data_IF_344929505490
#
_entry.id   IF_344929505490
#
_cell.length_a   1.000
_cell.length_b   1.000
_cell.length_c   1.000
_cell.angle_alpha   90.00
_cell.angle_beta   90.00
_cell.angle_gamma   90.00
#
_symmetry.space_group_name_H-M   'P 1'
#
loop_
_entity.id
_entity.type
_entity.pdbx_description
1 polymer ?
#
# COMPACT_ATOMS: atom_id res chain seq x y z
N UNK A 1 18.96 2.27 4.67
CA UNK A 1 18.09 1.29 5.63
C UNK A 1 19.12 0.24 5.76
N UNK A 2 18.80 -0.07 7.27
CA UNK A 2 19.38 -1.16 7.79
C UNK A 2 17.92 -2.65 8.04
N UNK A 3 18.26 -3.62 7.03
CA UNK A 3 17.24 -4.15 7.48
C UNK A 3 18.07 -5.60 8.57
N UNK A 4 17.51 -5.66 9.77
CA UNK A 4 18.28 -7.01 10.47
C UNK A 4 17.26 -8.33 10.40
N UNK A 5 17.46 -9.01 10.33
CA UNK A 5 17.01 -10.35 9.84
C UNK A 5 17.02 -11.05 11.41
N UNK A 6 18.26 -10.75 12.44
CA UNK A 6 18.64 -11.87 13.64
C UNK A 6 17.35 -12.05 14.46
N UNK A 7 16.37 -13.17 15.04
CA UNK A 7 15.61 -13.92 15.19
C UNK A 7 15.99 -13.29 17.10
N UNK A 8 17.14 -12.87 17.54
CA UNK A 8 16.99 -12.15 18.75
C UNK A 8 16.54 -10.97 19.04
N UNK A 9 15.86 -10.41 19.59
CA UNK A 9 15.58 -9.06 19.95
C UNK A 9 16.51 -8.41 20.89
N UNK A 10 17.98 -8.81 20.98
CA UNK A 10 18.59 -7.72 21.41
C UNK A 10 18.04 -6.78 21.46
N UNK A 11 17.96 -5.08 22.05
CA UNK A 11 18.30 -3.78 21.66
C UNK A 11 19.58 -3.70 20.69
N UNK A 12 19.97 -3.82 19.97
CA UNK A 12 21.28 -3.68 19.38
C UNK A 12 21.52 -2.25 19.91
N UNK A 13 22.18 -1.98 20.32
CA UNK A 13 22.99 -0.25 20.45
C UNK A 13 23.72 -0.69 18.77
N UNK A 14 22.95 -0.25 17.66
CA UNK A 14 23.64 -0.43 16.54
C UNK A 14 24.48 0.03 16.29
N UNK A 15 26.22 0.45 16.31
CA UNK A 15 27.36 1.09 16.19
C UNK A 15 26.89 1.74 14.90
N UNK A 16 26.74 3.42 15.15
CA UNK A 16 26.83 4.19 14.12
C UNK A 16 27.33 3.89 12.45
N UNK A 17 26.79 3.83 11.44
CA UNK A 17 26.99 3.59 10.62
C UNK A 17 27.44 5.15 10.35
N UNK A 18 29.41 4.92 9.69
CA UNK A 18 29.89 5.66 9.32
C UNK A 18 29.80 5.62 7.45
N UNK A 19 29.78 6.61 6.86
CA UNK A 19 29.88 6.96 5.58
C UNK A 19 31.04 8.00 5.30
N UNK A 20 32.41 7.65 4.54
CA UNK A 20 32.92 8.34 4.76
C UNK A 20 33.81 8.70 6.00
N UNK A 21 33.85 8.22 6.85
CA UNK A 21 34.35 8.92 8.22
C UNK A 21 33.01 9.37 9.17
N UNK A 22 32.00 9.69 8.12
CA UNK A 22 30.81 10.39 9.20
C UNK A 22 29.88 9.51 9.40
N UNK A 23 29.19 10.26 10.73
CA UNK A 23 27.87 9.26 11.29
C UNK A 23 26.79 9.09 10.09
N UNK A 24 26.38 8.37 10.16
CA UNK A 24 25.10 8.57 9.41
C UNK A 24 24.37 8.78 10.21
N UNK A 25 23.03 9.90 10.66
CA UNK A 25 21.89 10.13 11.42
C UNK A 25 20.94 8.78 11.40
N UNK A 26 20.69 8.31 12.39
CA UNK A 26 19.21 7.43 12.57
C UNK A 26 18.27 8.29 12.95
N UNK A 27 17.44 8.50 11.84
CA UNK A 27 15.69 8.35 11.76
C UNK A 27 14.93 7.45 12.10
N UNK A 28 13.69 7.87 13.33
CA UNK A 28 12.43 7.21 13.49
C UNK A 28 11.65 6.90 12.05
N UNK A 29 11.81 7.65 10.83
CA UNK A 29 11.23 7.15 9.90
C UNK A 29 11.75 8.26 9.01
N UNK A 30 11.72 7.76 7.56
CA UNK A 30 12.61 7.92 6.58
C UNK A 30 11.55 8.04 5.19
N UNK A 31 11.32 9.14 4.21
CA UNK A 31 11.01 8.91 2.95
C UNK A 31 11.87 8.12 1.64
N UNK A 32 11.16 6.87 1.10
CA UNK A 32 12.05 6.97 0.31
C UNK A 32 11.01 6.82 -1.03
N UNK A 33 11.02 7.52 -1.71
CA UNK A 33 10.50 6.91 -3.01
C UNK A 33 9.21 7.05 -3.02
N UNK A 34 8.66 8.44 -2.60
CA UNK A 34 7.68 8.72 -2.25
C UNK A 34 6.68 8.15 -1.17
N UNK A 35 7.36 6.97 -0.56
CA UNK A 35 6.93 5.93 0.52
C UNK A 35 7.47 6.48 2.12
N UNK A 36 6.78 6.55 2.79
CA UNK A 36 7.32 6.84 4.22
C UNK A 36 7.40 5.36 5.28
N UNK A 37 8.68 5.01 5.49
CA UNK A 37 9.04 3.80 6.34
C UNK A 37 9.31 4.12 7.43
N UNK A 38 8.72 3.67 8.11
CA UNK A 38 8.88 3.72 10.23
C UNK A 38 9.76 2.78 10.86
N UNK A 39 10.59 3.26 11.18
CA UNK A 39 11.15 2.24 12.75
C UNK A 39 11.04 0.85 12.60
N UNK A 40 9.34 1.20 13.53
CA UNK A 40 8.27 -0.23 13.84
C UNK A 40 7.37 -1.03 12.44
N UNK A 41 7.91 -0.61 11.58
CA UNK A 41 7.24 -1.06 10.29
C UNK A 41 5.69 -1.01 10.03
N UNK A 42 5.24 0.07 10.96
CA UNK A 42 3.80 0.47 11.02
C UNK A 42 3.72 1.43 9.57
N UNK A 43 2.49 1.36 8.91
CA UNK A 43 2.03 2.37 7.91
C UNK A 43 1.17 4.01 8.68
N UNK A 44 0.67 3.58 9.50
CA UNK A 44 0.08 5.29 10.21
C UNK A 44 0.91 6.33 10.16
N UNK A 45 1.69 6.43 10.42
CA UNK A 45 2.56 7.56 9.38
C UNK A 45 2.29 8.41 7.96
N UNK A 46 2.75 7.28 7.31
CA UNK A 46 2.56 7.38 5.90
C UNK A 46 0.87 7.66 5.83
N UNK A 47 -0.23 6.76 6.59
CA UNK A 47 -1.55 7.12 6.19
C UNK A 47 -2.12 8.37 6.67
N UNK A 48 -1.61 8.86 7.23
CA UNK A 48 -1.72 9.89 8.38
C UNK A 48 -1.51 10.90 7.33
N UNK A 49 -0.43 11.11 6.45
CA UNK A 49 0.31 11.96 5.74
C UNK A 49 -0.77 11.98 4.33
N UNK A 50 -1.22 10.51 4.05
CA UNK A 50 -2.31 10.44 2.85
C UNK A 50 -3.29 10.69 2.99
N UNK A 51 -3.80 10.53 3.70
CA UNK A 51 -5.43 11.27 4.69
C UNK A 51 -5.38 12.70 4.41
N UNK A 52 -4.11 13.46 5.06
CA UNK A 52 -4.24 14.74 5.19
C UNK A 52 -4.03 15.38 3.97
N UNK A 53 -3.58 15.04 2.73
CA UNK A 53 -2.89 15.59 0.97
C UNK A 53 -4.49 15.23 0.35
N UNK A 54 -5.30 13.97 1.00
CA UNK A 54 -6.61 13.40 0.37
C UNK A 54 -7.62 14.39 1.22
N UNK A 55 -7.67 14.77 2.23
CA UNK A 55 -8.17 15.93 2.48
C UNK A 55 -8.34 16.95 2.24
N UNK A 56 -7.12 17.66 2.18
CA UNK A 56 -6.91 18.79 1.03
C UNK A 56 -7.45 18.81 -0.57
N UNK A 57 -7.25 17.91 -1.21
CA UNK A 57 -8.03 17.55 -2.29
C UNK A 57 -9.64 17.71 -2.37
N UNK A 58 -10.28 17.19 -1.27
CA UNK A 58 -11.35 17.34 -0.90
C UNK A 58 -12.13 18.47 -0.96
N UNK A 59 -11.22 19.02 -0.62
CA UNK A 59 -11.79 20.66 -0.60
C UNK A 59 -12.21 21.28 -2.12
N UNK A 60 -11.41 20.85 -3.14
CA UNK A 60 -11.02 21.35 -4.73
C UNK A 60 -12.86 20.65 -5.42
N UNK A 61 -12.75 19.45 -4.44
CA UNK A 61 -13.60 18.39 -5.12
C UNK A 61 -15.00 19.05 -4.79
N UNK A 62 -15.39 19.62 -3.60
CA UNK A 62 -16.47 20.35 -2.79
C UNK A 62 -16.38 21.74 -3.73
N UNK A 63 -15.67 22.25 -4.13
CA UNK A 63 -15.63 23.51 -5.02
C UNK A 63 -16.38 23.51 -6.22
N UNK A 64 -15.54 22.48 -6.99
CA UNK A 64 -15.75 21.56 -8.02
C UNK A 64 -17.51 21.90 -8.51
N UNK A 65 -18.26 20.96 -7.51
CA UNK A 65 -19.75 21.10 -7.25
C UNK A 65 -20.35 22.45 -6.80
N UNK A 66 -20.22 23.05 -5.86
CA UNK A 66 -20.14 24.27 -5.71
C UNK A 66 -20.52 24.67 -7.32
N UNK A 67 -19.73 24.98 -8.15
CA UNK A 67 -19.52 25.56 -10.10
C UNK A 67 -20.27 24.69 -10.80
N UNK A 68 -20.99 23.51 -10.00
CA UNK A 68 -21.95 22.97 -10.53
C UNK A 68 -21.26 22.00 -12.00
N UNK A 69 -20.14 21.81 -12.04
CA UNK A 69 -19.67 21.08 -12.99
C UNK A 69 -20.00 19.42 -12.81
N UNK A 70 -20.15 18.89 -13.89
CA UNK A 70 -20.57 17.15 -14.17
C UNK A 70 -20.13 16.69 -13.21
N UNK A 71 -21.56 15.15 -13.14
CA UNK A 71 -20.46 14.18 -12.50
C UNK A 71 -19.56 13.31 -12.86
N UNK A 72 -19.70 13.53 -14.18
CA UNK A 72 -18.69 12.70 -14.71
C UNK A 72 -17.27 13.22 -14.49
N UNK A 73 -16.82 14.64 -14.84
CA UNK A 73 -16.03 15.41 -14.72
C UNK A 73 -15.63 15.61 -12.97
N UNK A 74 -16.44 15.08 -11.96
CA UNK A 74 -16.05 15.18 -10.69
C UNK A 74 -15.21 13.68 -10.76
N UNK A 75 -16.07 12.78 -10.69
CA UNK A 75 -15.26 11.54 -10.91
C UNK A 75 -13.67 11.21 -11.35
N UNK A 76 -13.81 12.17 -12.41
CA UNK A 76 -12.21 11.86 -13.10
C UNK A 76 -11.54 12.77 -12.28
N UNK A 77 -12.06 13.85 -11.77
CA UNK A 77 -10.87 14.49 -10.89
C UNK A 77 -10.51 13.69 -9.20
N UNK A 78 -11.63 12.98 -9.08
CA UNK A 78 -11.73 12.31 -7.19
C UNK A 78 -10.48 11.09 -8.27
N UNK A 79 -10.49 10.50 -9.29
CA UNK A 79 -9.93 9.45 -9.76
C UNK A 79 -8.39 10.22 -10.18
N UNK A 80 -8.44 10.95 -10.74
CA UNK A 80 -6.61 11.72 -10.89
C UNK A 80 -5.88 11.56 -9.87
N UNK A 81 -6.85 12.43 -9.14
CA UNK A 81 -6.30 13.55 -7.64
C UNK A 81 -6.26 13.04 -6.02
N UNK A 82 -7.59 12.54 -5.92
CA UNK A 82 -8.17 11.77 -4.78
C UNK A 82 -7.48 10.21 -4.45
N UNK A 83 -7.97 9.44 -5.53
CA UNK A 83 -7.67 8.03 -5.14
C UNK A 83 -6.24 7.91 -5.81
N UNK A 84 -5.78 8.73 -6.80
CA UNK A 84 -4.34 8.39 -7.07
C UNK A 84 -3.21 8.56 -5.75
N UNK A 85 -3.88 9.68 -4.90
CA UNK A 85 -2.94 9.81 -3.38
C UNK A 85 -3.13 8.89 -2.67
N UNK A 86 -4.60 8.20 -2.44
CA UNK A 86 -5.18 7.37 -1.34
C UNK A 86 -4.01 6.33 -1.78
N UNK A 87 -4.28 5.37 -3.27
CA UNK A 87 -4.14 4.21 -3.71
C UNK A 87 -2.58 4.41 -3.67
N UNK A 88 -1.65 5.15 -3.86
CA UNK A 88 -0.20 5.42 -3.72
C UNK A 88 0.78 4.16 -3.01
N UNK A 89 1.13 3.08 -3.95
CA UNK A 89 1.80 1.89 -3.50
C UNK A 89 1.18 0.71 -2.07
N UNK A 90 -0.48 0.95 -2.48
CA UNK A 90 -1.88 0.48 -1.80
C UNK A 90 -1.20 -0.90 -1.39
N UNK A 91 -0.53 -1.70 -2.71
CA UNK A 91 -0.01 -3.14 -2.48
C UNK A 91 0.94 -3.32 -1.10
N UNK A 92 1.59 -2.70 -0.56
CA UNK A 92 2.55 -2.48 -0.25
C UNK A 92 2.05 -2.39 1.78
N UNK A 93 1.55 -1.83 1.90
CA UNK A 93 1.13 -1.18 2.97
C UNK A 93 -0.78 -1.09 3.34
N UNK A 94 -1.40 -1.81 2.75
CA UNK A 94 -2.46 -1.68 2.94
C UNK A 94 -3.05 -2.90 3.43
N UNK A 95 -2.44 -3.96 3.48
CA UNK A 95 -2.37 -4.73 4.51
C UNK A 95 -2.29 -4.91 5.35
N UNK A 96 -1.34 -4.38 5.83
CA UNK A 96 -0.71 -3.78 7.32
C UNK A 96 -1.21 -2.81 7.97
N UNK A 97 -2.16 -2.10 7.42
CA UNK A 97 -2.98 -0.95 8.23
C UNK A 97 -3.37 -1.12 9.06
N UNK A 98 -3.63 -0.64 10.27
CA UNK A 98 -4.20 -0.82 11.28
C UNK A 98 -5.70 -0.61 11.46
N UNK A 99 -6.89 -0.71 12.14
CA UNK A 99 -8.57 -0.64 11.74
C UNK A 99 -8.38 0.91 11.94
N UNK A 100 -8.02 1.33 13.10
CA UNK A 100 -7.71 3.21 12.38
C UNK A 100 -7.69 3.27 11.36
N UNK A 101 -6.35 3.38 11.38
CA UNK A 101 -6.35 3.81 9.50
C UNK A 101 -6.91 3.46 8.44
N UNK A 102 -7.29 1.98 8.57
CA UNK A 102 -8.42 2.14 8.03
C UNK A 102 -9.67 3.01 7.72
N UNK A 103 -10.48 3.29 9.07
CA UNK A 103 -11.78 3.81 9.43
C UNK A 103 -11.11 5.70 8.87
N UNK A 104 -10.28 6.18 8.85
CA UNK A 104 -9.51 7.13 8.48
C UNK A 104 -9.61 7.30 6.76
N UNK A 105 -9.27 6.14 6.22
CA UNK A 105 -9.11 6.50 4.67
C UNK A 105 -10.59 6.35 4.23
N UNK A 106 -11.32 5.01 4.87
CA UNK A 106 -12.86 5.06 4.86
C UNK A 106 -13.42 6.43 5.11
N UNK A 107 -13.37 7.41 5.81
CA UNK A 107 -14.03 8.33 5.73
C UNK A 107 -13.62 9.85 4.94
N UNK A 108 -12.51 9.90 4.10
CA UNK A 108 -12.10 10.41 3.13
C UNK A 108 -12.86 9.65 1.65
N UNK A 109 -13.25 8.46 1.43
CA UNK A 109 -13.90 7.82 0.25
C UNK A 109 -14.96 8.53 0.97
N UNK A 110 -15.88 8.08 1.81
CA UNK A 110 -17.08 8.38 2.29
C UNK A 110 -17.62 9.87 1.82
N UNK A 111 -16.47 10.91 2.32
CA UNK A 111 -16.59 12.07 2.25
C UNK A 111 -16.76 12.26 0.38
N UNK A 112 -15.99 11.49 -0.35
CA UNK A 112 -15.76 11.63 -2.02
C UNK A 112 -17.41 11.47 -2.59
N UNK A 113 -17.82 10.34 -1.84
CA UNK A 113 -19.02 9.56 -2.20
C UNK A 113 -20.30 10.53 -2.16
N UNK A 114 -20.39 11.02 -0.88
CA UNK A 114 -21.29 12.02 -0.62
C UNK A 114 -21.54 13.41 -1.51
N UNK A 115 -20.38 13.81 -1.97
CA UNK A 115 -20.12 14.96 -2.78
C UNK A 115 -20.34 14.63 -4.20
N UNK A 116 -19.60 13.29 -4.85
CA UNK A 116 -19.76 12.93 -6.05
C UNK A 116 -21.43 12.48 -6.58
N UNK A 117 -21.82 12.34 -5.76
CA UNK A 117 -23.52 11.39 -5.46
C UNK A 117 -23.22 9.88 -6.53
N UNK A 118 -22.09 9.41 -6.10
CA UNK A 118 -21.44 8.26 -6.86
C UNK A 118 -21.12 7.00 -5.77
N UNK A 119 -21.63 6.06 -6.20
CA UNK A 119 -20.77 4.53 -4.92
C UNK A 119 -18.87 4.69 -5.55
N UNK A 120 -18.31 4.40 -4.61
CA UNK A 120 -16.59 4.91 -5.23
C UNK A 120 -16.08 3.06 -4.82
N UNK A 121 -15.12 2.75 -5.82
CA UNK A 121 -14.86 1.46 -5.10
C UNK A 121 -14.42 1.81 -3.96
N UNK A 122 -14.47 0.09 -3.09
CA UNK A 122 -13.71 -0.11 -1.77
C UNK A 122 -12.14 0.09 -1.91
N UNK A 123 -11.65 0.14 -0.99
CA UNK A 123 -10.25 0.17 -1.14
C UNK A 123 -9.68 -1.52 -0.98
N UNK A 124 -10.24 -2.11 -0.50
CA UNK A 124 -9.91 -3.29 -0.05
C UNK A 124 -9.57 -3.93 -1.74
N UNK A 125 -11.29 -3.92 -2.80
CA UNK A 125 -11.16 -4.36 -4.16
C UNK A 125 -10.04 -3.86 -4.78
N UNK A 126 -9.44 -2.48 -4.63
CA UNK A 126 -8.58 -1.63 -5.47
C UNK A 126 -7.17 -2.59 -4.63
N UNK A 127 -7.14 -2.81 -3.89
CA UNK A 127 -5.55 -3.22 -3.02
C UNK A 127 -5.67 -4.68 -4.21
N UNK A 128 -6.72 -5.51 -3.65
CA UNK A 128 -6.83 -6.59 -4.44
C UNK A 128 -6.65 -6.68 -5.87
N UNK A 129 -7.16 -5.88 -6.78
CA UNK A 129 -7.44 -6.16 -7.96
C UNK A 129 -6.03 -5.43 -8.34
N UNK A 130 -4.70 -4.73 -7.38
CA UNK A 130 -3.59 -4.34 -7.60
C UNK A 130 -2.72 -5.32 -7.46
N UNK A 131 -2.51 -6.02 -6.76
CA UNK A 131 -2.05 -6.77 -6.20
C UNK A 131 -1.81 -8.10 -7.16
N UNK A 132 -3.34 -8.71 -7.45
CA UNK A 132 -3.42 -9.65 -8.76
C UNK A 132 -2.64 -8.92 -9.99
N UNK A 133 -3.38 -7.77 -10.44
CA UNK A 133 -2.16 -7.19 -11.33
C UNK A 133 -1.23 -7.40 -11.46
N UNK A 134 -0.53 -6.69 -10.18
CA UNK A 134 1.54 -6.77 -9.87
C UNK A 134 2.15 -8.38 -10.18
N UNK A 135 1.14 -8.88 -9.41
CA UNK A 135 1.45 -10.40 -9.68
C UNK A 135 1.76 -11.31 -11.15
N UNK A 136 0.47 -11.04 -12.27
CA UNK A 136 0.33 -11.53 -13.00
C UNK A 136 1.12 -10.55 -13.91
N UNK A 137 2.07 -9.56 -13.68
CA UNK A 137 3.29 -9.08 -14.53
C UNK A 137 4.51 -9.41 -13.89
N UNK A 138 4.81 -10.21 -12.74
CA UNK A 138 5.88 -10.61 -12.41
C UNK A 138 5.50 -12.21 -12.97
N UNK A 139 4.49 -13.03 -12.79
CA UNK A 139 4.12 -14.39 -13.03
C UNK A 139 4.50 -14.46 -15.04
N UNK A 140 4.50 -13.24 -15.86
CA UNK A 140 4.51 -13.41 -17.48
C UNK A 140 6.35 -13.15 -17.29
N UNK A 141 6.55 -12.47 -16.77
CA UNK A 141 8.26 -12.04 -16.85
C UNK A 141 9.18 -12.99 -16.30
N UNK A 142 9.72 -13.93 -17.06
CA UNK A 142 10.86 -14.61 -16.37
C UNK A 142 12.18 -14.39 -16.02
N UNK A 143 12.89 -13.12 -16.14
CA UNK A 143 13.61 -12.60 -15.66
C UNK A 143 13.46 -11.51 -14.62
N UNK A 144 11.99 -11.61 -14.03
CA UNK A 144 12.03 -10.66 -12.76
C UNK A 144 13.01 -10.92 -11.76
N UNK A 145 13.05 -10.54 -10.80
CA UNK A 145 14.00 -10.94 -9.70
C UNK A 145 13.28 -12.40 -8.74
N UNK A 146 11.73 -11.66 -8.63
CA UNK A 146 10.97 -12.12 -8.01
C UNK A 146 10.22 -13.51 -9.13
N UNK A 147 10.08 -13.63 -9.67
CA UNK A 147 9.05 -14.62 -10.79
C UNK A 147 9.27 -16.02 -9.82
N UNK A 148 10.63 -16.30 -9.18
CA UNK A 148 10.64 -17.75 -8.40
C UNK A 148 9.56 -17.88 -7.36
N UNK A 149 9.08 -16.54 -6.70
CA UNK A 149 8.08 -16.49 -5.61
C UNK A 149 6.68 -16.93 -5.84
N UNK A 150 6.49 -16.93 -7.49
CA UNK A 150 5.21 -17.54 -8.10
C UNK A 150 5.33 -18.56 -8.65
N UNK A 151 5.35 -20.10 -8.34
CA UNK A 151 5.40 -21.07 -8.63
C UNK A 151 4.39 -22.21 -8.89
N UNK A 152 3.59 -22.60 -10.28
CA UNK A 152 2.35 -23.18 -10.09
C UNK A 152 2.96 -24.35 -9.27
N UNK A 153 1.81 -25.03 -8.65
CA UNK A 153 1.54 -27.04 -8.00
C UNK A 153 1.39 -27.26 -9.64
N UNK A 154 2.08 -28.72 -9.59
CA UNK A 154 1.95 -29.54 -10.64
C UNK A 154 0.34 -29.95 -11.12
N UNK A 155 -0.79 -29.34 -10.78
CA UNK A 155 -2.12 -29.45 -11.76
C UNK A 155 -2.13 -28.21 -12.26
N UNK A 156 -1.55 -27.14 -12.66
CA UNK A 156 -1.36 -25.73 -13.14
C UNK A 156 -2.21 -25.00 -12.70
N UNK A 157 -3.52 -25.43 -11.38
CA UNK A 157 -4.62 -24.11 -10.99
C UNK A 157 -3.87 -23.24 -10.17
N UNK A 158 -3.06 -23.50 -9.71
CA UNK A 158 -2.99 -23.15 -8.21
C UNK A 158 -1.16 -22.84 -7.81
N UNK A 159 -1.01 -21.41 -7.37
CA UNK A 159 0.39 -21.02 -6.93
C UNK A 159 0.80 -21.38 -5.65
N UNK A 160 1.44 -22.27 -5.42
CA UNK A 160 2.87 -22.10 -4.23
C UNK A 160 2.65 -21.51 -3.07
N UNK A 161 1.85 -21.71 -1.79
CA UNK A 161 1.36 -21.22 -1.16
C UNK A 161 3.18 -20.44 -0.31
N UNK A 162 3.46 -19.26 0.34
CA UNK A 162 4.51 -18.99 0.86
C UNK A 162 4.41 -19.21 1.96
N UNK A 163 5.22 -19.79 2.89
CA UNK A 163 5.04 -19.70 4.38
C UNK A 163 5.51 -18.87 4.98
N UNK A 164 4.48 -18.04 5.68
CA UNK A 164 4.21 -16.82 6.95
C UNK A 164 4.08 -17.51 8.16
N UNK A 165 5.40 -17.13 8.88
CA UNK A 165 5.57 -17.03 10.46
C UNK A 165 5.25 -15.74 11.28
N UNK A 166 4.74 -14.85 10.20
CA UNK A 166 4.41 -13.74 11.07
C UNK A 166 2.73 -13.23 10.57
N UNK A 167 2.03 -12.34 10.85
CA UNK A 167 1.12 -11.93 10.26
C UNK A 167 0.99 -11.24 9.47
N UNK A 168 2.33 -10.21 9.60
CA UNK A 168 2.96 -8.91 9.04
C UNK A 168 3.28 -9.56 7.98
N UNK A 169 4.16 -10.59 8.04
CA UNK A 169 4.05 -11.04 6.55
C UNK A 169 3.31 -11.71 5.68
N UNK A 170 2.55 -12.75 6.46
CA UNK A 170 1.26 -13.06 5.48
C UNK A 170 0.65 -12.04 4.60
N UNK A 171 0.14 -10.73 5.38
CA UNK A 171 -0.12 -9.37 5.02
C UNK A 171 0.35 -8.81 4.07
N UNK A 172 1.82 -8.99 3.84
CA UNK A 172 2.55 -8.69 2.81
C UNK A 172 1.96 -8.54 1.31
N UNK A 173 2.71 -8.19 0.31
CA UNK A 173 2.27 -8.44 -1.12
C UNK A 173 2.45 -9.56 -1.79
N UNK A 174 3.35 -10.23 -0.92
CA UNK A 174 3.52 -11.73 -1.80
C UNK A 174 2.48 -12.54 -1.70
N UNK A 175 2.20 -13.02 -0.45
CA UNK A 175 1.84 -13.97 0.14
C UNK A 175 -0.17 -13.34 0.06
N UNK A 176 -0.75 -12.63 0.13
CA UNK A 176 -1.67 -11.66 -0.41
C UNK A 176 -1.76 -12.05 -1.73
N UNK A 177 -0.86 -11.68 -3.00
CA UNK A 177 -1.03 -11.66 -4.28
C UNK A 177 -1.36 -13.48 -4.62
N UNK A 178 -0.40 -14.39 -4.04
CA UNK A 178 -0.98 -15.83 -4.41
C UNK A 178 -1.99 -15.96 -3.74
N UNK A 179 -2.41 -15.51 -2.31
CA UNK A 179 -3.88 -15.80 -1.47
C UNK A 179 -5.14 -15.66 -3.04
N UNK A 180 -4.95 -14.13 -3.43
CA UNK A 180 -5.94 -13.64 -4.43
C UNK A 180 -6.02 -14.73 -5.68
N UNK A 181 -5.24 -14.79 -5.80
CA UNK A 181 -4.80 -15.72 -7.21
C UNK A 181 -5.86 -17.41 -7.48
N UNK A 182 -5.14 -17.86 -5.92
CA UNK A 182 -5.74 -18.80 -5.64
C UNK A 182 -7.20 -18.70 -5.07
N UNK A 183 -7.83 -17.95 -4.82
CA UNK A 183 -9.26 -18.27 -4.12
C UNK A 183 -10.07 -17.60 -5.60
N UNK A 184 -9.47 -17.17 -6.81
CA UNK A 184 -10.60 -16.69 -7.85
C UNK A 184 -10.21 -17.62 -9.35
N UNK A 185 -9.27 -18.81 -9.42
CA UNK A 185 -9.20 -20.09 -9.83
C UNK A 185 -9.98 -21.00 -9.58
#
# INVERSE_FOLDING_TARGET
MVVDFRKEKQHPQYASLKIYGTPVERVSSYKYLGVLISEDLSWSELISTVVKKARQRLYHLKRLRKFKISTALQGAFYSATIQSVVTGSITVWHGNSSSQDRKDLSRVICCAEHITRTALPDLQDICIRRCRFRAQLIIKDIHHPNHKLFQWLPSGKRLRSLMASTERFRRSFFPQAIQTINTTT
#
